data_IF_185235204455
#
_entry.id   IF_185235204455
#
_cell.length_a   1.000
_cell.length_b   1.000
_cell.length_c   1.000
_cell.angle_alpha   90.00
_cell.angle_beta   90.00
_cell.angle_gamma   90.00
#
_symmetry.space_group_name_H-M   'P 1'
#
loop_
_entity.id
_entity.type
_entity.pdbx_description
1 polymer ?
#
# COMPACT_ATOMS: atom_id res chain seq x y z
N UNK A 1 -2.95 41.92 33.05
CA UNK A 1 -2.48 41.01 32.38
C UNK A 1 -1.37 41.57 30.97
N UNK A 2 -0.28 40.59 30.96
CA UNK A 2 0.90 41.43 30.16
C UNK A 2 0.56 40.83 28.84
N UNK A 3 0.87 42.16 28.09
CA UNK A 3 0.42 41.47 26.37
C UNK A 3 2.02 41.00 25.83
N UNK A 4 1.29 39.11 25.84
CA UNK A 4 2.21 38.42 24.74
C UNK A 4 2.75 39.11 23.82
N UNK A 5 4.09 39.46 23.26
CA UNK A 5 4.64 40.13 22.42
C UNK A 5 4.66 38.66 20.85
N UNK A 6 4.79 38.63 19.63
CA UNK A 6 5.09 37.84 18.60
C UNK A 6 6.15 36.78 18.85
N UNK A 7 6.96 37.66 19.14
CA UNK A 7 8.57 37.18 19.46
C UNK A 7 8.85 36.17 20.40
N UNK A 8 8.06 36.04 21.56
CA UNK A 8 8.16 34.81 22.84
C UNK A 8 6.70 34.22 22.86
N UNK A 9 5.65 34.01 21.71
CA UNK A 9 4.74 33.02 21.55
C UNK A 9 5.65 32.72 19.88
N UNK A 10 6.52 32.73 19.47
CA UNK A 10 6.98 31.79 18.49
C UNK A 10 8.09 30.90 19.32
N UNK A 11 9.18 31.65 20.44
CA UNK A 11 9.69 30.81 21.23
C UNK A 11 9.38 29.65 21.84
N UNK A 12 7.84 30.25 22.67
CA UNK A 12 7.34 29.16 23.33
C UNK A 12 6.56 28.38 22.47
N UNK A 13 6.62 28.57 21.44
CA UNK A 13 5.59 27.42 20.25
C UNK A 13 6.80 26.64 19.42
N UNK A 14 8.32 27.09 19.80
CA UNK A 14 9.22 26.19 19.45
C UNK A 14 9.67 25.36 20.48
N UNK A 15 9.45 25.82 21.67
CA UNK A 15 9.52 24.97 22.80
C UNK A 15 8.71 23.92 23.24
N UNK A 16 7.52 24.18 22.85
CA UNK A 16 6.40 23.05 22.65
C UNK A 16 6.11 22.08 21.89
N UNK A 17 7.00 22.58 20.58
CA UNK A 17 7.02 21.55 19.80
C UNK A 17 8.10 20.58 19.51
N UNK A 18 9.24 20.78 20.34
CA UNK A 18 9.91 19.89 21.41
C UNK A 18 9.47 18.68 22.11
N UNK A 19 8.63 19.14 22.36
CA UNK A 19 8.03 18.25 23.76
C UNK A 19 7.10 17.69 23.16
N UNK A 20 6.44 17.34 22.28
CA UNK A 20 5.49 16.29 21.49
C UNK A 20 6.23 14.87 21.37
N UNK A 21 5.16 14.49 22.43
CA UNK A 21 5.51 13.01 22.60
C UNK A 21 5.24 12.26 20.90
N UNK A 22 6.06 11.93 20.56
CA UNK A 22 6.04 10.32 19.30
C UNK A 22 4.88 9.83 19.43
N UNK A 23 3.74 10.29 18.96
CA UNK A 23 2.84 9.56 19.61
C UNK A 23 2.65 8.28 18.23
N UNK A 24 3.39 7.00 19.05
CA UNK A 24 3.60 6.00 18.48
C UNK A 24 2.21 5.52 18.52
N UNK A 25 1.16 5.03 17.62
CA UNK A 25 0.39 4.62 17.72
C UNK A 25 0.55 3.06 18.12
N UNK A 26 0.83 1.87 19.22
CA UNK A 26 0.67 0.71 19.01
C UNK A 26 0.12 0.11 17.81
N UNK A 27 0.79 -0.71 17.27
CA UNK A 27 0.55 -1.76 16.18
C UNK A 27 0.20 -1.32 14.83
N UNK A 28 0.58 0.12 14.12
CA UNK A 28 1.31 0.57 13.07
C UNK A 28 2.76 0.80 12.77
N UNK A 29 3.24 0.04 12.25
CA UNK A 29 4.55 -0.18 11.13
C UNK A 29 4.70 0.91 10.24
N UNK A 30 5.23 2.19 10.59
CA UNK A 30 4.90 3.40 9.38
C UNK A 30 6.14 2.47 8.38
N UNK A 31 5.79 2.61 7.16
CA UNK A 31 6.94 2.03 6.23
C UNK A 31 7.53 3.33 6.16
N UNK A 32 8.93 3.01 7.27
CA UNK A 32 10.31 3.87 7.12
C UNK A 32 10.81 4.18 5.29
N UNK A 33 10.29 3.74 4.67
CA UNK A 33 10.78 3.68 3.52
C UNK A 33 10.32 5.05 2.65
N UNK A 34 11.08 6.21 2.84
CA UNK A 34 10.57 7.39 1.84
C UNK A 34 11.28 6.90 0.61
N UNK A 35 10.29 6.48 -0.49
CA UNK A 35 10.78 6.13 -1.97
C UNK A 35 11.40 7.08 -2.72
N UNK A 36 12.65 7.14 -2.58
CA UNK A 36 13.57 7.78 -3.67
C UNK A 36 12.81 8.32 -4.72
N UNK A 37 12.87 9.46 -5.70
CA UNK A 37 12.74 9.62 -6.70
C UNK A 37 12.30 9.13 -8.02
N UNK A 38 13.49 8.03 -7.69
CA UNK A 38 13.35 6.87 -8.44
C UNK A 38 13.21 5.77 -8.47
N UNK A 39 12.23 5.22 -7.69
CA UNK A 39 11.88 3.96 -6.68
C UNK A 39 10.52 3.98 -7.53
N UNK A 40 10.25 2.40 -8.05
CA UNK A 40 8.66 2.49 -8.64
C UNK A 40 7.96 2.02 -7.26
N UNK A 41 6.72 2.85 -7.21
CA UNK A 41 5.95 1.88 -6.25
C UNK A 41 5.63 0.41 -6.32
N UNK A 42 5.43 -0.42 -5.29
CA UNK A 42 5.24 -2.03 -5.42
C UNK A 42 4.12 -2.38 -4.85
N UNK A 43 3.30 -2.69 -5.92
CA UNK A 43 1.74 -3.16 -5.52
C UNK A 43 1.46 -4.76 -5.64
N UNK A 44 0.67 -5.31 -4.94
CA UNK A 44 -0.25 -6.33 -4.91
C UNK A 44 -1.31 -6.13 -5.10
N UNK A 45 -2.02 -7.10 -6.27
CA UNK A 45 -3.81 -6.95 -6.47
C UNK A 45 -4.39 -8.09 -6.01
N UNK A 46 -5.01 -7.80 -5.11
CA UNK A 46 -5.93 -9.14 -4.33
C UNK A 46 -7.08 -9.23 -5.20
N UNK A 47 -7.73 -10.16 -5.45
CA UNK A 47 -9.03 -10.73 -6.31
C UNK A 47 -8.60 -10.47 -7.65
N UNK A 48 -8.21 -11.27 -8.61
CA UNK A 48 -7.71 -10.79 -9.79
C UNK A 48 -8.47 -11.02 -10.86
N UNK A 49 -10.05 -11.56 -10.69
CA UNK A 49 -11.18 -11.96 -11.14
C UNK A 49 -11.81 -10.72 -11.44
N UNK A 50 -12.81 -10.79 -12.70
CA UNK A 50 -13.56 -8.98 -12.68
C UNK A 50 -12.98 -8.23 -12.70
N UNK A 51 -13.26 -7.49 -11.55
CA UNK A 51 -12.80 -6.03 -11.32
C UNK A 51 -11.56 -5.66 -11.08
N UNK A 52 -10.32 -6.90 -10.72
CA UNK A 52 -9.29 -6.89 -10.41
C UNK A 52 -8.47 -7.46 -11.96
N UNK A 53 -9.00 -7.30 -12.57
CA UNK A 53 -8.56 -7.29 -14.00
C UNK A 53 -8.17 -5.84 -14.52
N UNK A 54 -9.47 -5.13 -14.23
CA UNK A 54 -9.31 -3.90 -14.01
C UNK A 54 -7.90 -2.72 -13.64
N UNK A 55 -7.64 -3.50 -12.30
CA UNK A 55 -7.05 -2.74 -11.32
C UNK A 55 -5.97 -2.93 -11.94
N UNK A 56 -5.45 -4.36 -12.54
CA UNK A 56 -3.85 -5.10 -13.04
C UNK A 56 -3.63 -4.02 -14.75
N UNK A 57 -4.84 -3.83 -15.48
CA UNK A 57 -4.46 -3.29 -16.63
C UNK A 57 -4.46 -1.54 -16.26
N UNK A 58 -5.09 -1.41 -15.36
CA UNK A 58 -5.16 0.40 -14.73
C UNK A 58 -3.35 0.63 -14.21
N UNK A 59 -3.11 -0.48 -13.16
CA UNK A 59 -1.57 -0.12 -12.63
C UNK A 59 -0.16 -0.34 -13.48
N UNK A 60 -0.62 -1.50 -14.23
CA UNK A 60 0.68 -2.00 -14.91
C UNK A 60 1.44 -1.78 -15.83
N UNK A 61 0.41 -0.70 -16.79
CA UNK A 61 1.48 0.57 -17.85
C UNK A 61 2.08 1.85 -17.37
N UNK A 62 1.46 2.08 -16.24
CA UNK A 62 1.91 3.51 -15.57
C UNK A 62 3.41 3.27 -14.76
N UNK A 63 4.38 4.41 -15.29
CA UNK A 63 5.63 4.56 -14.61
C UNK A 63 5.79 4.99 -13.44
N UNK A 64 6.92 3.83 -13.39
CA UNK A 64 6.93 4.24 -11.35
C UNK A 64 5.99 3.38 -10.48
N UNK A 65 5.24 2.35 -11.11
CA UNK A 65 4.58 1.33 -10.87
C UNK A 65 5.35 0.29 -10.84
N UNK A 66 5.25 -0.96 -9.93
CA UNK A 66 5.73 -2.30 -10.33
C UNK A 66 4.16 -2.61 -9.76
N UNK A 67 3.53 -4.31 -10.52
CA UNK A 67 2.71 -5.28 -9.89
C UNK A 67 3.37 -6.26 -9.56
N UNK A 68 4.15 -6.88 -8.40
CA UNK A 68 5.06 -7.53 -7.91
C UNK A 68 4.08 -8.30 -7.28
N UNK A 69 3.12 -8.54 -6.74
CA UNK A 69 1.87 -9.60 -6.39
C UNK A 69 0.57 -9.54 -7.28
N UNK A 70 0.23 -10.90 -7.51
CA UNK A 70 -1.11 -11.09 -7.77
C UNK A 70 -1.58 -12.20 -6.59
N UNK A 71 -2.38 -12.07 -6.34
CA UNK A 71 -3.38 -12.42 -5.17
C UNK A 71 -4.60 -12.82 -4.77
N UNK A 72 -4.77 -14.18 -5.40
CA UNK A 72 -6.41 -15.20 -5.48
C UNK A 72 -6.28 -16.21 -4.97
N UNK A 73 -7.18 -17.00 -4.49
CA UNK A 73 -7.67 -18.43 -4.03
C UNK A 73 -7.53 -19.07 -5.23
N UNK A 74 -8.07 -18.62 -6.35
CA UNK A 74 -7.81 -19.38 -7.50
C UNK A 74 -6.73 -19.13 -8.69
N UNK A 75 -5.67 -20.31 -8.23
CA UNK A 75 -4.42 -20.21 -9.32
C UNK A 75 -4.62 -20.61 -10.73
N UNK A 76 -5.88 -20.70 -11.00
CA UNK A 76 -6.39 -21.00 -12.49
C UNK A 76 -6.13 -19.70 -13.57
N UNK A 77 -5.99 -18.39 -12.24
CA UNK A 77 -6.14 -17.12 -12.85
C UNK A 77 -4.78 -16.83 -13.03
N UNK A 78 -3.38 -17.07 -12.39
CA UNK A 78 -2.59 -16.48 -12.24
C UNK A 78 -1.64 -16.52 -13.85
N UNK A 79 -1.52 -17.77 -14.32
CA UNK A 79 -0.71 -17.23 -15.80
C UNK A 79 -1.17 -16.46 -16.63
N UNK A 80 -2.38 -16.51 -17.15
CA UNK A 80 -3.23 -15.53 -17.99
C UNK A 80 -3.36 -13.91 -17.16
N UNK A 81 -3.37 -13.52 -15.82
CA UNK A 81 -2.74 -12.64 -15.04
C UNK A 81 -1.82 -12.21 -15.31
N UNK A 82 -0.87 -12.67 -14.65
CA UNK A 82 0.81 -12.92 -15.00
C UNK A 82 1.22 -12.06 -16.04
N UNK A 83 0.63 -12.80 -17.31
CA UNK A 83 0.65 -12.41 -18.67
C UNK A 83 0.48 -11.44 -18.96
N UNK A 84 -0.70 -10.50 -18.43
CA UNK A 84 -1.47 -9.46 -18.59
C UNK A 84 -0.63 -8.08 -18.32
N UNK A 85 0.19 -8.69 -16.82
CA UNK A 85 1.11 -7.81 -16.24
C UNK A 85 2.36 -7.85 -16.89
N UNK A 86 2.99 -8.56 -17.02
CA UNK A 86 4.40 -8.50 -18.42
C UNK A 86 3.83 -7.41 -19.51
N UNK A 87 2.79 -8.18 -20.49
CA UNK A 87 2.60 -7.68 -21.61
C UNK A 87 2.09 -6.12 -22.02
N UNK A 88 1.65 -5.73 -20.73
CA UNK A 88 1.48 -4.04 -19.99
C UNK A 88 2.54 -3.49 -19.86
N UNK A 89 3.81 -3.76 -19.67
CA UNK A 89 4.95 -3.21 -19.56
C UNK A 89 5.49 -3.27 -18.05
N UNK A 90 4.14 -3.89 -16.97
CA UNK A 90 4.24 -3.72 -15.36
C UNK A 90 5.14 -4.21 -14.62
N UNK A 91 6.90 -4.30 -15.17
CA UNK A 91 7.81 -4.74 -14.69
C UNK A 91 8.22 -6.55 -14.68
N UNK A 92 8.67 -6.86 -13.66
CA UNK A 92 9.05 -8.38 -13.68
C UNK A 92 7.49 -8.80 -13.40
N UNK A 93 7.62 -10.16 -14.43
CA UNK A 93 7.00 -11.46 -13.79
C UNK A 93 6.41 -11.38 -12.25
N UNK A 94 5.16 -10.83 -11.97
CA UNK A 94 4.45 -11.06 -10.21
C UNK A 94 4.70 -12.43 -9.92
N UNK A 95 4.79 -12.21 -8.53
CA UNK A 95 4.45 -13.71 -7.49
C UNK A 95 3.69 -13.78 -7.78
N UNK A 96 2.51 -14.73 -7.75
CA UNK A 96 1.34 -15.32 -7.51
C UNK A 96 1.05 -15.85 -5.89
N UNK A 97 0.51 -15.68 -5.43
CA UNK A 97 -0.22 -16.40 -3.97
C UNK A 97 -1.68 -16.37 -3.95
N UNK A 98 -1.85 -17.21 -2.89
CA UNK A 98 -3.48 -17.33 -2.71
C UNK A 98 -3.36 -17.09 -1.63
N UNK A 99 -3.03 -16.74 -1.06
CA UNK A 99 -3.02 -16.42 0.88
C UNK A 99 -2.39 -14.74 0.14
N UNK A 100 -3.16 -13.60 0.79
CA UNK A 100 -2.77 -12.28 0.85
C UNK A 100 -1.29 -12.48 2.12
N UNK A 101 -1.55 -13.01 3.11
CA UNK A 101 -1.05 -13.10 4.49
C UNK A 101 0.86 -13.18 3.55
N UNK A 102 0.74 -14.00 2.91
CA UNK A 102 2.40 -14.42 1.94
C UNK A 102 2.67 -12.97 1.63
N UNK A 103 1.65 -12.17 0.87
CA UNK A 103 2.27 -11.14 0.54
C UNK A 103 2.77 -9.79 1.33
N UNK A 104 2.03 -9.57 2.33
CA UNK A 104 2.25 -9.20 3.29
C UNK A 104 3.54 -8.82 4.10
N UNK A 105 3.94 -10.21 4.24
CA UNK A 105 5.44 -10.29 4.91
C UNK A 105 6.39 -9.87 4.26
N UNK A 106 6.32 -9.05 2.77
CA UNK A 106 7.40 -8.91 1.81
C UNK A 106 7.65 -7.20 2.67
N UNK A 107 8.62 -6.57 2.82
CA UNK A 107 9.26 -5.59 3.54
C UNK A 107 9.10 -4.49 2.43
N UNK A 108 9.56 -5.58 0.88
CA UNK A 108 9.59 -4.71 -0.39
C UNK A 108 7.76 -4.09 -0.80
N UNK A 109 6.83 -4.94 -0.30
CA UNK A 109 5.71 -4.58 -1.18
C UNK A 109 5.41 -3.12 -0.50
N UNK A 110 5.03 -2.48 -1.08
CA UNK A 110 4.45 -0.87 -0.35
C UNK A 110 2.77 -0.29 -0.16
N UNK A 111 2.32 -1.53 -1.13
CA UNK A 111 0.62 -0.93 -1.26
C UNK A 111 0.20 -2.18 -1.70
N UNK A 112 -1.34 -2.55 -1.14
CA UNK A 112 -2.77 -3.80 -2.12
C UNK A 112 -3.29 -2.96 -2.21
N UNK A 113 -3.78 -3.35 -3.69
CA UNK A 113 -5.11 -2.88 -4.16
C UNK A 113 -5.73 -3.94 -3.89
N UNK A 114 -7.44 -3.78 -3.08
CA UNK A 114 -8.03 -4.72 -2.81
C UNK A 114 -9.40 -5.13 -4.08
N UNK A 115 -9.74 -5.88 -4.73
CA UNK A 115 -11.08 -6.12 -5.51
C UNK A 115 -11.65 -7.54 -5.04
N UNK A 116 -11.04 -7.83 -4.08
CA UNK A 116 -12.09 -9.37 -3.77
C UNK A 116 -13.60 -9.01 -3.51
N UNK A 117 -14.14 -10.34 -2.91
CA UNK A 117 -16.04 -9.89 -2.63
C UNK A 117 -15.88 -9.22 -1.18
N UNK A 118 -17.05 -8.57 -1.08
CA UNK A 118 -16.84 -7.30 -0.36
C UNK A 118 -16.99 -8.14 1.54
N UNK A 119 -16.94 -9.14 1.52
CA UNK A 119 -16.54 -9.15 3.04
C UNK A 119 -15.44 -9.59 3.37
N UNK A 120 -14.17 -9.96 2.57
CA UNK A 120 -13.04 -9.94 2.48
C UNK A 120 -12.15 -8.39 2.57
N UNK A 121 -12.88 -7.47 2.45
CA UNK A 121 -12.44 -6.03 2.15
C UNK A 121 -12.23 -5.47 3.22
N UNK A 122 -12.77 -5.60 4.47
CA UNK A 122 -12.25 -4.94 5.79
C UNK A 122 -11.14 -5.68 6.47
N UNK A 123 -11.08 -6.99 6.06
CA UNK A 123 -10.17 -8.09 7.14
C UNK A 123 -9.01 -7.80 6.50
N UNK A 124 -8.85 -7.59 4.89
CA UNK A 124 -7.92 -7.32 4.19
C UNK A 124 -6.89 -6.07 4.56
N UNK A 125 -7.71 -4.84 4.75
CA UNK A 125 -7.52 -3.81 4.57
C UNK A 125 -6.93 -3.40 6.20
N UNK A 126 -7.56 -4.36 7.03
CA UNK A 126 -7.08 -4.13 8.16
C UNK A 126 -5.35 -4.89 8.68
N UNK A 127 -5.87 -6.14 7.67
CA UNK A 127 -4.07 -6.50 8.07
C UNK A 127 -2.92 -6.01 7.41
N UNK A 128 -3.29 -5.26 6.34
CA UNK A 128 -2.45 -4.88 5.24
C UNK A 128 -1.81 -3.23 5.76
N UNK A 129 -2.72 -2.68 6.76
CA UNK A 129 -2.64 -1.47 7.73
C UNK A 129 -1.93 -2.26 8.90
N UNK A 130 -1.96 -3.01 9.33
CA UNK A 130 -0.99 -3.64 10.45
C UNK A 130 0.20 -4.41 9.97
N UNK A 131 0.29 -4.73 8.56
CA UNK A 131 1.54 -5.04 7.99
C UNK A 131 2.68 -3.58 7.59
N UNK A 132 1.96 -2.25 7.73
CA UNK A 132 1.97 -1.15 6.91
C UNK A 132 2.14 -0.96 6.02
N UNK A 133 1.52 -1.61 5.10
CA UNK A 133 0.90 -1.58 3.57
C UNK A 133 0.05 -0.06 3.26
N UNK A 134 0.07 0.79 2.10
CA UNK A 134 -0.84 1.37 1.84
C UNK A 134 -2.10 0.89 1.21
N UNK A 135 -3.07 1.22 1.13
CA UNK A 135 -4.75 0.08 1.11
C UNK A 135 -5.53 1.12 -0.26
N UNK A 136 -5.96 0.48 -1.42
CA UNK A 136 -6.82 0.87 -2.52
C UNK A 136 -7.99 -0.02 -2.47
N UNK A 137 -8.83 -0.20 -1.69
CA UNK A 137 -9.83 -1.04 -1.44
C UNK A 137 -11.02 -0.64 -2.42
N UNK A 138 -11.76 -1.69 -3.53
CA UNK A 138 -12.54 -1.21 -3.54
C UNK A 138 -14.02 -0.83 -2.98
N UNK A 139 -14.90 -0.36 -3.70
CA UNK A 139 -16.44 -0.46 -2.90
C UNK A 139 -17.13 -1.46 -3.18
N UNK A 140 -18.38 -1.91 -2.35
CA UNK A 140 -19.03 -2.63 -2.10
C UNK A 140 -20.24 -2.91 -3.44
#
# INVERSE_FOLDING_TARGET
MARQNRRRFLKNAAAAGAAFPLFTIAGTKSSGAVLGANEAVRIGVAGINGRGTSHISGFAPQQGVDVTYLIDPDSSLFESRSKRVTDAGGGQKPTCVQDIRKALEDPNLDAVSVATCNHWHSLITVWACQAGKDVYVEKP
#
